data_IF_673758505699
#
_entry.id   IF_673758505699
#
_cell.length_a   1.000
_cell.length_b   1.000
_cell.length_c   1.000
_cell.angle_alpha   90.00
_cell.angle_beta   90.00
_cell.angle_gamma   90.00
#
_symmetry.space_group_name_H-M   'P 1'
#
loop_
_entity.id
_entity.type
_entity.pdbx_description
1 polymer ?
#
# COMPACT_ATOMS: atom_id res chain seq x y z
N UNK A 1 -34.69 15.27 -44.83
CA UNK A 1 -34.86 16.40 -45.02
C UNK A 1 -34.67 17.78 -44.77
N UNK A 2 -34.13 18.60 -44.63
CA UNK A 2 -33.78 19.59 -43.96
C UNK A 2 -34.95 20.40 -43.77
N UNK A 3 -34.90 21.20 -42.62
CA UNK A 3 -35.02 23.08 -42.68
C UNK A 3 -34.02 23.31 -41.28
N UNK A 4 -33.64 24.45 -41.68
CA UNK A 4 -32.80 24.97 -41.01
C UNK A 4 -33.95 26.68 -40.70
N UNK A 5 -34.25 26.73 -39.37
CA UNK A 5 -34.41 28.36 -39.58
C UNK A 5 -34.14 29.29 -38.83
N UNK A 6 -32.99 29.78 -39.33
CA UNK A 6 -32.10 31.02 -38.38
C UNK A 6 -33.18 31.59 -37.59
N UNK A 7 -32.97 32.11 -36.52
CA UNK A 7 -34.09 32.73 -35.51
C UNK A 7 -32.99 34.33 -35.13
N UNK A 8 -32.54 35.17 -35.89
CA UNK A 8 -32.42 36.33 -35.69
C UNK A 8 -32.89 37.08 -34.70
N UNK A 9 -32.93 38.01 -34.04
CA UNK A 9 -33.50 38.90 -32.87
C UNK A 9 -33.85 38.75 -31.76
N UNK A 10 -33.40 38.95 -30.56
CA UNK A 10 -33.49 40.41 -30.22
C UNK A 10 -32.53 41.00 -29.28
N UNK A 11 -31.55 41.49 -29.76
CA UNK A 11 -30.72 41.83 -28.60
C UNK A 11 -30.57 43.53 -27.96
N UNK A 12 -31.78 43.65 -27.82
CA UNK A 12 -32.94 44.98 -27.68
C UNK A 12 -33.20 44.70 -26.15
N UNK A 13 -33.58 43.21 -25.67
CA UNK A 13 -34.04 42.67 -24.98
C UNK A 13 -32.85 42.24 -23.54
N UNK A 14 -31.91 42.19 -23.84
CA UNK A 14 -30.80 42.10 -22.76
C UNK A 14 -30.25 43.54 -22.35
N UNK A 15 -30.55 44.99 -22.78
CA UNK A 15 -29.84 45.98 -22.53
C UNK A 15 -30.99 46.47 -21.46
N UNK A 16 -32.30 45.76 -20.83
CA UNK A 16 -33.05 46.13 -20.03
C UNK A 16 -32.76 45.71 -18.57
N UNK A 17 -31.79 44.97 -19.01
CA UNK A 17 -31.82 44.08 -17.40
C UNK A 17 -30.82 44.85 -16.17
N UNK A 18 -31.50 45.31 -15.33
CA UNK A 18 -30.73 45.95 -13.99
C UNK A 18 -29.27 45.25 -14.05
N UNK A 19 -28.41 45.81 -13.89
CA UNK A 19 -27.35 44.87 -13.29
C UNK A 19 -27.18 44.62 -12.10
N UNK A 20 -27.47 43.47 -12.07
CA UNK A 20 -27.09 42.21 -10.43
C UNK A 20 -26.13 43.13 -9.86
N UNK A 21 -26.41 43.80 -8.48
CA UNK A 21 -25.68 44.15 -7.60
C UNK A 21 -25.06 43.07 -7.21
N UNK A 22 -23.47 42.55 -7.90
CA UNK A 22 -22.98 41.56 -6.75
C UNK A 22 -22.83 41.88 -5.48
N UNK A 23 -23.61 41.27 -4.84
CA UNK A 23 -23.54 41.08 -3.20
C UNK A 23 -21.74 40.46 -3.07
N UNK A 24 -21.45 41.88 -2.45
CA UNK A 24 -20.22 41.25 -1.99
C UNK A 24 -19.85 40.26 -1.25
N UNK A 25 -19.36 38.63 -2.26
CA UNK A 25 -19.18 37.55 -1.27
C UNK A 25 -18.46 37.97 -0.09
N UNK A 26 -19.06 37.72 1.00
CA UNK A 26 -18.37 37.81 2.71
C UNK A 26 -16.81 37.36 2.17
N UNK A 27 -15.65 37.57 2.44
CA UNK A 27 -14.38 37.88 2.60
C UNK A 27 -15.02 37.28 4.27
N UNK A 28 -14.13 35.89 4.02
CA UNK A 28 -13.97 35.60 5.49
C UNK A 28 -12.51 36.35 5.73
N UNK A 29 -13.46 37.78 6.63
CA UNK A 29 -12.01 38.71 7.47
C UNK A 29 -12.46 37.81 8.58
N UNK A 30 -11.31 36.60 8.62
CA UNK A 30 -10.43 36.04 9.92
C UNK A 30 -9.46 37.17 10.06
N UNK A 31 -9.44 37.98 11.29
CA UNK A 31 -8.69 39.04 11.26
C UNK A 31 -7.41 38.74 11.74
N UNK A 32 -6.41 38.94 10.52
CA UNK A 32 -5.08 38.52 10.99
C UNK A 32 -4.21 39.17 12.18
N UNK A 33 -2.94 38.20 12.71
CA UNK A 33 -2.28 38.87 13.51
C UNK A 33 -1.72 40.05 12.86
N UNK A 34 -1.76 40.35 11.29
CA UNK A 34 -1.52 41.81 11.19
C UNK A 34 -2.14 42.82 11.66
N UNK A 35 -3.86 42.40 11.22
CA UNK A 35 -5.07 43.39 10.89
C UNK A 35 -4.97 44.06 12.86
N UNK A 36 -4.46 42.83 14.12
CA UNK A 36 -4.69 43.01 15.29
C UNK A 36 -3.42 43.89 15.47
N UNK A 37 -2.27 43.87 15.35
CA UNK A 37 -1.22 44.56 15.34
C UNK A 37 -1.48 46.42 14.61
N UNK A 38 -2.03 45.97 13.54
CA UNK A 38 -2.73 47.84 13.16
C UNK A 38 -3.40 48.31 14.03
N UNK A 39 -4.64 47.46 15.19
CA UNK A 39 -5.76 48.17 15.39
C UNK A 39 -4.96 48.20 16.98
N UNK A 40 -4.15 47.34 17.70
CA UNK A 40 -3.53 47.67 19.34
C UNK A 40 -2.17 49.19 18.28
N UNK A 41 -1.49 49.29 17.37
CA UNK A 41 -1.40 50.21 17.32
C UNK A 41 -1.61 51.42 16.71
N UNK A 42 -2.67 51.39 16.46
CA UNK A 42 -3.73 52.72 16.22
C UNK A 42 -4.93 52.86 17.96
N UNK A 43 -5.04 52.11 18.58
CA UNK A 43 -5.23 52.06 19.82
C UNK A 43 -4.24 52.73 20.81
N UNK A 44 -3.17 52.25 20.92
CA UNK A 44 -1.73 52.67 21.83
C UNK A 44 -1.69 54.35 21.36
N UNK A 45 -2.00 54.98 19.84
CA UNK A 45 -1.67 56.24 19.97
C UNK A 45 -2.68 57.11 20.10
N UNK A 46 -4.53 56.38 20.99
CA UNK A 46 -5.29 57.43 20.90
C UNK A 46 -5.69 57.55 22.31
N UNK A 47 -5.02 56.53 23.17
CA UNK A 47 -5.20 56.16 24.43
C UNK A 47 -4.67 57.36 25.33
N UNK A 48 -5.49 57.82 26.42
CA UNK A 48 -5.48 58.50 27.52
C UNK A 48 -4.34 57.87 28.51
N UNK A 49 -3.36 58.53 29.23
CA UNK A 49 -2.21 57.67 29.70
C UNK A 49 -3.19 57.55 31.74
N UNK A 50 -3.97 57.99 31.75
CA UNK A 50 -4.86 57.82 32.80
C UNK A 50 -5.30 56.87 32.89
N UNK A 51 -5.89 55.91 31.74
CA UNK A 51 -6.86 54.97 31.69
C UNK A 51 -6.44 53.76 30.62
N UNK A 52 -5.67 52.93 30.97
CA UNK A 52 -4.86 51.83 30.48
C UNK A 52 -6.38 50.42 30.06
N UNK A 53 -7.16 50.39 29.56
CA UNK A 53 -8.01 49.62 28.93
C UNK A 53 -7.83 47.98 29.23
N UNK A 54 -8.38 47.35 29.31
CA UNK A 54 -7.82 45.66 29.77
C UNK A 54 -7.24 45.31 27.95
N UNK A 55 -6.32 45.27 27.52
CA UNK A 55 -6.15 44.89 26.51
C UNK A 55 -5.58 43.24 26.53
N UNK A 56 -5.56 42.68 28.36
CA UNK A 56 -5.46 41.56 28.22
C UNK A 56 -6.74 40.71 27.59
N UNK A 57 -7.44 40.61 27.40
CA UNK A 57 -8.63 39.82 27.23
C UNK A 57 -8.38 39.75 25.78
N UNK A 58 -7.96 40.94 25.11
CA UNK A 58 -8.13 40.90 23.25
C UNK A 58 -6.61 40.01 23.03
N UNK A 59 -5.35 40.30 23.67
CA UNK A 59 -4.72 39.54 23.73
C UNK A 59 -4.66 38.13 24.18
N UNK A 60 -5.57 37.62 25.07
CA UNK A 60 -5.53 36.18 25.31
C UNK A 60 -6.52 35.64 24.11
N UNK A 61 -7.56 36.41 23.23
CA UNK A 61 -8.09 35.73 22.49
C UNK A 61 -6.97 35.61 20.98
N UNK A 62 -6.20 36.50 20.92
CA UNK A 62 -4.84 36.51 19.68
C UNK A 62 -4.03 35.22 20.03
N UNK A 63 -3.75 35.14 21.20
CA UNK A 63 -3.01 33.67 21.81
C UNK A 63 -3.19 32.46 21.56
N UNK A 64 -5.17 32.48 21.80
CA UNK A 64 -5.62 31.31 21.27
C UNK A 64 -5.85 31.06 19.82
N UNK A 65 -6.33 32.42 18.87
CA UNK A 65 -6.40 32.41 17.64
C UNK A 65 -4.79 31.56 16.76
N UNK A 66 -3.20 32.66 17.51
CA UNK A 66 -2.21 32.24 17.31
C UNK A 66 -1.96 30.35 17.78
N UNK A 67 -2.52 29.95 18.85
CA UNK A 67 -2.24 28.27 19.04
C UNK A 67 -3.01 27.40 17.95
N UNK A 68 -4.24 27.95 17.77
CA UNK A 68 -5.07 27.36 16.73
C UNK A 68 -4.72 27.24 15.64
N UNK A 69 -4.08 28.00 14.93
CA UNK A 69 -3.08 28.55 13.68
C UNK A 69 -2.22 27.67 13.88
N UNK A 70 -1.39 26.94 14.90
CA UNK A 70 0.07 26.35 15.53
C UNK A 70 -0.11 25.29 15.09
N UNK A 71 -1.15 25.04 15.80
CA UNK A 71 -2.08 23.27 15.47
C UNK A 71 -2.36 23.35 13.91
N UNK A 72 -3.00 23.88 13.47
CA UNK A 72 -3.21 23.57 12.06
C UNK A 72 -1.92 23.46 11.63
N UNK A 73 -0.96 24.11 11.05
CA UNK A 73 0.29 24.33 10.58
C UNK A 73 0.49 22.82 10.90
N UNK A 74 0.64 22.62 12.64
CA UNK A 74 1.53 21.30 12.89
C UNK A 74 0.49 19.77 12.15
N UNK A 75 -1.14 20.23 11.87
CA UNK A 75 -1.72 19.02 11.39
C UNK A 75 -0.71 18.91 9.74
N UNK A 76 -1.27 20.11 9.42
CA UNK A 76 -0.86 20.37 7.73
C UNK A 76 0.81 19.80 7.55
N UNK A 77 1.76 20.15 8.41
CA UNK A 77 3.35 19.27 8.33
C UNK A 77 3.29 18.05 8.63
N UNK A 78 2.24 16.89 9.03
CA UNK A 78 1.96 15.86 9.89
C UNK A 78 1.30 15.54 8.84
N UNK A 79 0.54 15.64 7.78
CA UNK A 79 -0.22 15.29 6.39
C UNK A 79 0.62 15.06 5.56
N UNK A 80 1.69 16.15 5.39
CA UNK A 80 2.82 16.05 4.37
C UNK A 80 3.76 15.28 5.32
N UNK A 81 4.48 14.90 6.08
CA UNK A 81 4.93 13.98 6.37
C UNK A 81 4.47 12.27 6.14
N UNK A 82 3.05 12.36 6.19
CA UNK A 82 2.65 10.59 5.92
C UNK A 82 2.77 10.57 4.65
N UNK A 83 2.34 11.88 3.93
CA UNK A 83 2.22 11.42 2.34
C UNK A 83 3.79 10.98 1.96
N UNK A 84 5.15 12.12 2.72
CA UNK A 84 6.53 11.56 2.26
C UNK A 84 6.76 10.09 2.31
N UNK A 85 6.00 9.81 4.07
CA UNK A 85 6.32 8.57 4.56
C UNK A 85 5.81 7.41 3.11
N UNK A 86 4.45 7.51 2.95
CA UNK A 86 3.89 6.93 1.88
C UNK A 86 4.33 6.32 0.46
N UNK A 87 5.23 7.74 0.20
CA UNK A 87 6.19 8.11 -1.04
C UNK A 87 7.34 6.90 -1.14
N UNK A 88 7.81 7.05 -0.11
CA UNK A 88 9.24 6.44 0.85
C UNK A 88 8.95 4.88 0.31
N UNK A 89 7.29 4.51 0.99
CA UNK A 89 6.88 2.98 1.01
C UNK A 89 6.87 2.73 -0.24
N UNK A 90 6.17 3.18 -1.30
CA UNK A 90 6.30 3.28 -2.73
C UNK A 90 7.20 2.99 -3.54
N UNK A 91 8.23 3.78 -3.11
CA UNK A 91 10.01 3.37 -3.80
C UNK A 91 10.06 2.56 -3.59
N UNK A 92 10.44 1.93 -2.05
CA UNK A 92 10.85 0.41 -1.53
C UNK A 92 9.74 -0.63 -2.36
N UNK A 93 8.61 -0.30 -2.17
CA UNK A 93 7.40 -1.44 -2.76
C UNK A 93 7.78 -1.82 -4.42
N UNK A 94 8.70 -0.63 -5.13
CA UNK A 94 9.13 -0.56 -6.42
C UNK A 94 9.60 -1.54 -6.84
N UNK A 95 10.77 -1.43 -5.63
CA UNK A 95 12.26 -2.56 -5.67
C UNK A 95 11.78 -4.14 -5.82
N UNK A 96 10.22 -4.39 -5.59
CA UNK A 96 10.20 -6.07 -4.86
C UNK A 96 9.81 -5.95 -6.41
N UNK A 97 9.11 -5.47 -7.49
CA UNK A 97 8.36 -6.01 -8.58
C UNK A 97 10.12 -6.90 -9.06
N UNK A 98 9.22 -7.98 -10.01
CA UNK A 98 10.37 -8.89 -10.38
C UNK A 98 11.10 -9.49 -9.66
N UNK A 99 10.96 -9.33 -8.16
CA UNK A 99 11.57 -10.42 -7.08
C UNK A 99 10.69 -11.16 -6.96
N UNK A 100 11.30 -12.55 -6.40
CA UNK A 100 10.63 -13.89 -5.81
C UNK A 100 10.20 -13.58 -4.58
N UNK A 101 9.03 -13.69 -3.70
CA UNK A 101 8.63 -14.02 -2.78
C UNK A 101 8.31 -15.36 -1.91
N UNK A 102 9.13 -15.84 -0.81
CA UNK A 102 8.48 -17.28 -0.35
C UNK A 102 6.98 -16.93 0.19
N UNK A 103 6.10 -17.52 -0.24
CA UNK A 103 4.36 -17.98 0.72
C UNK A 103 4.32 -18.72 0.91
N UNK A 104 3.53 -19.30 1.52
CA UNK A 104 2.91 -20.70 1.89
C UNK A 104 1.74 -21.01 0.49
N UNK A 105 2.46 -22.46 0.11
CA UNK A 105 1.84 -22.31 -1.10
C UNK A 105 2.00 -24.04 -1.49
N UNK A 106 1.14 -25.00 -1.51
CA UNK A 106 1.11 -26.24 -1.84
C UNK A 106 1.41 -26.18 -3.83
N UNK A 107 1.59 -25.17 -4.80
CA UNK A 107 1.64 -25.10 -5.74
C UNK A 107 3.09 -24.67 -5.83
N UNK A 108 3.83 -24.99 -7.04
CA UNK A 108 5.01 -24.67 -7.74
C UNK A 108 5.09 -24.19 -9.04
N UNK A 109 5.67 -23.41 -9.26
CA UNK A 109 5.46 -22.42 -10.85
C UNK A 109 6.74 -23.02 -11.54
N UNK A 110 6.63 -23.85 -12.54
CA UNK A 110 7.63 -24.08 -13.72
C UNK A 110 7.60 -23.42 -14.57
N UNK A 111 8.69 -22.36 -14.65
CA UNK A 111 8.80 -21.35 -15.69
C UNK A 111 9.99 -21.56 -16.37
N UNK A 112 10.32 -20.77 -17.78
CA UNK A 112 11.38 -20.78 -18.48
C UNK A 112 12.65 -20.97 -17.56
N UNK A 113 12.81 -19.72 -16.18
CA UNK A 113 14.09 -19.64 -16.22
C UNK A 113 14.88 -21.52 -15.01
N UNK A 114 13.84 -22.54 -15.25
CA UNK A 114 14.03 -23.66 -14.71
C UNK A 114 14.54 -24.05 -13.56
N UNK A 115 13.92 -23.39 -12.55
CA UNK A 115 14.54 -23.59 -10.93
C UNK A 115 13.10 -22.83 -10.33
N UNK A 116 12.30 -24.12 -10.31
CA UNK A 116 11.55 -23.73 -9.14
C UNK A 116 11.92 -24.39 -7.95
N UNK A 117 11.65 -23.50 -6.56
CA UNK A 117 12.27 -23.66 -5.44
C UNK A 117 11.30 -23.26 -4.30
N UNK A 118 11.27 -23.94 -3.33
CA UNK A 118 10.19 -24.12 -1.94
C UNK A 118 10.89 -24.40 -1.03
N UNK A 119 10.54 -24.25 0.38
CA UNK A 119 10.64 -24.25 1.40
C UNK A 119 9.80 -25.36 2.21
N UNK A 120 9.89 -25.89 2.76
CA UNK A 120 8.96 -26.99 3.66
C UNK A 120 9.66 -27.12 5.00
N UNK A 121 8.33 -26.60 6.11
CA UNK A 121 8.37 -26.02 7.85
C UNK A 121 8.52 -27.04 8.36
N UNK A 122 9.58 -27.75 8.87
CA UNK A 122 9.89 -28.78 10.09
C UNK A 122 9.54 -28.70 11.29
N UNK A 123 8.63 -28.87 11.94
CA UNK A 123 8.52 -28.29 13.26
C UNK A 123 9.24 -29.29 14.29
N UNK A 124 9.41 -30.65 14.33
CA UNK A 124 9.70 -31.90 14.76
C UNK A 124 10.46 -32.68 13.62
N UNK A 125 11.94 -33.25 14.70
CA UNK A 125 12.40 -34.01 13.91
C UNK A 125 11.81 -35.48 13.10
N UNK A 126 12.34 -35.26 11.93
CA UNK A 126 11.32 -36.14 10.53
C UNK A 126 12.12 -37.48 10.35
N UNK A 127 12.13 -38.85 10.22
CA UNK A 127 12.71 -39.85 9.95
C UNK A 127 13.46 -40.10 8.20
N UNK A 128 12.06 -39.58 7.53
CA UNK A 128 12.01 -39.61 6.23
C UNK A 128 11.06 -38.04 6.00
N UNK A 129 11.51 -37.37 4.98
CA UNK A 129 11.07 -36.35 4.03
C UNK A 129 11.11 -36.52 2.89
N UNK A 130 9.91 -36.40 2.09
CA UNK A 130 9.62 -36.56 0.76
C UNK A 130 8.32 -35.18 0.31
N UNK A 131 9.19 -34.84 -1.10
CA UNK A 131 8.50 -34.27 -1.38
C UNK A 131 8.16 -34.21 -3.20
N UNK A 132 6.55 -34.41 -2.90
CA UNK A 132 5.59 -35.43 -4.08
C UNK A 132 5.29 -34.09 -5.26
N UNK A 133 5.78 -34.37 -6.32
CA UNK A 133 5.16 -33.25 -7.57
C UNK A 133 4.41 -33.81 -8.13
N UNK A 134 3.01 -33.12 -8.22
CA UNK A 134 2.13 -33.67 -9.72
C UNK A 134 1.19 -32.85 -10.32
N UNK A 135 1.12 -33.53 -11.52
CA UNK A 135 0.22 -32.77 -12.94
C UNK A 135 -0.83 -32.03 -12.65
N UNK A 136 -1.31 -31.41 -13.32
CA UNK A 136 -2.57 -30.69 -13.26
C UNK A 136 -3.83 -32.15 -13.04
N UNK A 137 -3.68 -33.16 -13.29
CA UNK A 137 -4.35 -34.28 -13.19
C UNK A 137 -4.11 -34.92 -11.98
N UNK A 138 -3.28 -34.69 -11.25
CA UNK A 138 -2.82 -35.17 -9.52
C UNK A 138 -2.02 -36.52 -10.38
N UNK A 139 -1.60 -36.68 -11.05
CA UNK A 139 -0.86 -37.68 -11.50
C UNK A 139 0.71 -37.36 -11.10
N UNK A 140 1.53 -38.60 -10.42
CA UNK A 140 2.82 -37.98 -9.73
C UNK A 140 3.73 -37.74 -10.66
N UNK A 141 4.36 -37.34 -10.91
CA UNK A 141 5.90 -36.69 -12.15
C UNK A 141 7.10 -37.04 -11.64
N UNK A 142 7.46 -36.25 -10.24
CA UNK A 142 8.70 -36.61 -9.72
C UNK A 142 8.15 -36.79 -8.08
N UNK A 143 9.29 -37.49 -7.30
CA UNK A 143 9.52 -37.72 -5.98
C UNK A 143 10.88 -36.97 -5.69
N UNK A 144 11.23 -35.81 -5.18
CA UNK A 144 12.09 -35.65 -4.34
C UNK A 144 12.40 -36.09 -2.64
N UNK A 145 13.27 -37.12 -2.39
CA UNK A 145 13.52 -37.41 -1.27
C UNK A 145 14.71 -36.63 -0.45
N UNK A 146 14.05 -35.89 0.81
CA UNK A 146 15.01 -34.97 1.52
C UNK A 146 15.72 -35.81 2.54
N UNK A 147 15.85 -36.92 2.47
CA UNK A 147 15.91 -38.35 3.81
C UNK A 147 15.59 -37.51 5.49
N UNK A 148 16.46 -37.74 6.27
CA UNK A 148 15.68 -37.32 7.74
C UNK A 148 16.13 -35.95 7.71
N UNK A 149 15.00 -34.68 8.23
CA UNK A 149 15.75 -33.69 8.51
C UNK A 149 15.39 -33.21 10.22
N UNK A 150 16.36 -32.54 10.71
CA UNK A 150 16.29 -31.93 12.10
C UNK A 150 14.77 -30.64 11.78
N UNK A 151 14.32 -29.83 13.21
CA UNK A 151 13.12 -28.68 12.64
C UNK A 151 13.83 -27.99 12.16
N UNK A 152 12.90 -27.07 11.72
CA UNK A 152 13.76 -25.68 10.80
C UNK A 152 12.64 -25.91 9.58
N UNK A 153 13.46 -24.96 8.56
CA UNK A 153 13.23 -24.79 7.25
C UNK A 153 14.15 -25.49 6.21
N UNK A 154 13.51 -26.63 5.55
CA UNK A 154 14.37 -27.43 4.77
C UNK A 154 13.93 -27.16 3.55
N UNK A 155 15.38 -26.51 2.37
CA UNK A 155 15.00 -26.30 1.01
C UNK A 155 14.72 -27.44 0.29
N UNK A 156 13.77 -27.21 -1.00
CA UNK A 156 14.19 -27.66 -1.82
C UNK A 156 13.94 -27.09 -3.26
N UNK A 157 14.72 -27.60 -4.12
CA UNK A 157 15.11 -27.39 -5.54
C UNK A 157 14.10 -28.17 -6.62
N UNK A 158 13.41 -28.11 -7.61
CA UNK A 158 13.29 -28.70 -8.58
C UNK A 158 13.31 -27.94 -10.01
N UNK A 159 13.51 -29.52 -10.77
CA UNK A 159 14.42 -28.49 -12.03
C UNK A 159 13.40 -29.08 -12.96
N UNK A 160 12.53 -29.07 -12.96
CA UNK A 160 11.46 -29.46 -14.44
C UNK A 160 11.12 -30.91 -14.89
N UNK A 161 11.94 -31.90 -14.34
CA UNK A 161 11.97 -32.95 -14.66
C UNK A 161 10.93 -33.82 -14.26
N UNK A 162 10.67 -34.72 -14.82
CA UNK A 162 9.82 -36.00 -14.38
C UNK A 162 10.87 -37.43 -13.54
N UNK A 163 10.39 -38.03 -13.45
CA UNK A 163 11.58 -39.21 -12.50
C UNK A 163 11.84 -39.92 -14.06
N UNK A 164 12.19 -39.96 -15.28
CA UNK A 164 12.75 -40.30 -16.38
C UNK A 164 13.47 -39.55 -17.08
N UNK A 165 13.46 -38.06 -16.37
CA UNK A 165 14.16 -36.92 -16.65
C UNK A 165 14.07 -36.27 -17.73
N UNK A 166 12.86 -36.37 -18.23
CA UNK A 166 12.04 -35.79 -19.40
C UNK A 166 11.77 -34.34 -18.81
N UNK A 167 11.71 -33.10 -19.47
CA UNK A 167 11.47 -31.95 -19.21
C UNK A 167 9.91 -31.70 -19.33
N UNK A 168 9.44 -31.10 -18.62
CA UNK A 168 8.12 -30.90 -18.00
C UNK A 168 7.39 -29.72 -18.95
N UNK A 169 6.38 -30.00 -19.48
CA UNK A 169 5.98 -28.17 -19.98
C UNK A 169 5.20 -27.09 -18.84
N UNK A 170 5.80 -25.86 -19.25
CA UNK A 170 5.78 -24.80 -17.97
C UNK A 170 4.41 -24.79 -17.73
N UNK A 171 4.33 -24.31 -16.39
CA UNK A 171 3.07 -24.68 -15.97
C UNK A 171 3.37 -24.78 -14.30
N UNK A 172 1.80 -24.49 -13.74
CA UNK A 172 1.73 -25.16 -12.30
C UNK A 172 1.63 -26.37 -11.89
N UNK A 173 2.60 -26.98 -10.68
CA UNK A 173 2.44 -28.06 -10.24
C UNK A 173 2.19 -28.30 -9.23
N UNK A 174 0.98 -29.35 -8.45
CA UNK A 174 0.88 -29.54 -7.20
C UNK A 174 2.40 -29.78 -6.43
N UNK A 175 2.54 -29.63 -5.42
CA UNK A 175 3.59 -30.50 -4.43
C UNK A 175 2.72 -30.97 -2.78
N UNK A 176 3.33 -32.27 -2.23
CA UNK A 176 2.92 -32.57 -1.16
C UNK A 176 4.42 -32.65 -0.50
N UNK A 177 4.05 -32.15 0.54
CA UNK A 177 5.62 -32.83 1.64
C UNK A 177 4.89 -33.80 2.28
N UNK A 178 5.61 -34.60 3.16
CA UNK A 178 5.37 -35.57 3.86
C UNK A 178 6.29 -35.93 4.16
N UNK A 179 6.11 -35.80 6.32
CA UNK A 179 7.37 -36.49 7.03
C UNK A 179 6.91 -37.42 8.00
N UNK A 180 7.67 -38.59 8.05
CA UNK A 180 7.50 -39.44 9.22
C UNK A 180 8.50 -39.01 10.68
N UNK A 181 7.27 -38.84 11.08
CA UNK A 181 7.23 -38.40 12.62
C UNK A 181 7.06 -39.59 13.33
N UNK A 182 8.28 -40.14 14.22
CA UNK A 182 8.00 -41.26 14.88
C UNK A 182 7.16 -42.23 14.48
N UNK A 183 7.30 -42.84 13.09
CA UNK A 183 7.30 -43.63 12.73
C UNK A 183 5.64 -43.69 11.58
N UNK A 184 4.97 -42.26 11.97
CA UNK A 184 4.00 -42.07 11.07
C UNK A 184 4.04 -40.57 10.40
N UNK A 185 3.62 -40.89 8.96
CA UNK A 185 3.47 -40.15 7.75
C UNK A 185 2.78 -38.58 8.42
N UNK A 186 2.67 -37.75 8.29
CA UNK A 186 1.95 -36.56 8.00
C UNK A 186 2.53 -35.44 6.97
N UNK A 187 1.42 -34.52 6.44
CA UNK A 187 1.60 -33.55 6.24
C UNK A 187 2.70 -32.66 6.22
N UNK A 188 2.98 -32.01 6.05
CA UNK A 188 3.90 -30.79 6.47
C UNK A 188 3.84 -29.31 5.57
N UNK A 189 3.68 -28.65 5.95
CA UNK A 189 3.32 -27.06 5.23
C UNK A 189 4.32 -27.01 4.19
N UNK A 190 3.90 -26.37 3.19
CA UNK A 190 5.29 -26.19 1.80
C UNK A 190 5.03 -24.29 1.53
N UNK A 191 6.45 -23.94 1.63
CA UNK A 191 5.86 -22.62 0.79
C UNK A 191 6.75 -22.39 -0.84
N UNK A 192 6.40 -21.73 -1.81
CA UNK A 192 7.48 -21.75 -2.85
C UNK A 192 7.38 -20.34 -3.52
N UNK A 193 8.63 -20.31 -3.56
CA UNK A 193 9.14 -18.80 -4.58
C UNK A 193 8.14 -18.69 -5.47
N UNK A 194 7.23 -16.94 -5.42
CA UNK A 194 6.48 -16.49 -6.56
C UNK A 194 6.76 -15.19 -7.21
N UNK A 195 6.74 -15.12 -8.22
CA UNK A 195 6.98 -13.88 -9.16
C UNK A 195 6.36 -12.45 -8.26
N UNK A 196 6.73 -11.52 -8.04
CA UNK A 196 5.86 -10.53 -7.67
C UNK A 196 5.89 -9.44 -8.91
N UNK A 197 4.01 -9.86 -9.35
CA UNK A 197 4.09 -8.75 -10.75
C UNK A 197 3.65 -7.32 -10.56
N UNK A 198 3.16 -7.04 -9.09
CA UNK A 198 2.98 -5.79 -8.83
C UNK A 198 2.66 -5.26 -7.26
N UNK A 199 2.95 -4.39 -6.80
CA UNK A 199 2.48 -4.16 -5.50
C UNK A 199 1.63 -2.78 -5.69
N UNK A 200 0.76 -3.02 -4.79
CA UNK A 200 -0.23 -2.05 -3.89
C UNK A 200 0.30 -1.07 -2.89
N UNK A 201 0.52 -0.11 -2.75
CA UNK A 201 0.98 1.30 -1.25
C UNK A 201 -0.36 1.70 -0.73
N UNK A 202 -0.83 0.80 0.11
CA UNK A 202 -2.34 1.63 1.02
C UNK A 202 -2.24 2.48 1.98
N UNK A 203 -1.49 3.48 2.10
CA UNK A 203 -0.47 4.05 2.71
C UNK A 203 -0.87 3.45 4.40
N UNK A 204 -1.40 3.67 5.32
CA UNK A 204 -1.11 2.87 6.99
C UNK A 204 -1.72 1.60 6.61
N UNK A 205 -2.12 1.09 5.83
CA UNK A 205 -2.44 -0.33 5.63
C UNK A 205 -1.31 -1.56 5.21
N UNK A 206 -0.05 -0.43 4.63
CA UNK A 206 1.50 -0.95 4.07
C UNK A 206 1.30 -1.76 2.75
N UNK A 207 2.41 -2.07 2.65
CA UNK A 207 2.56 -2.73 1.09
C UNK A 207 2.16 -3.88 0.60
N UNK A 208 0.92 -4.37 -0.02
CA UNK A 208 0.49 -5.71 -0.39
C UNK A 208 1.30 -6.20 -1.53
N UNK A 209 1.43 -7.17 -2.35
CA UNK A 209 2.08 -7.91 -3.11
C UNK A 209 1.16 -8.16 -4.16
N UNK A 210 1.54 -8.32 -5.29
CA UNK A 210 0.72 -9.29 -6.48
C UNK A 210 1.43 -10.01 -7.19
N UNK A 211 1.02 -11.14 -6.62
CA UNK A 211 1.50 -12.81 -7.56
C UNK A 211 0.45 -13.35 -8.17
N UNK A 212 0.67 -14.37 -9.08
CA UNK A 212 -0.35 -15.09 -10.03
C UNK A 212 -1.08 -15.99 -9.00
N UNK A 213 -0.36 -16.07 -8.00
CA UNK A 213 -1.29 -16.81 -6.90
C UNK A 213 -2.36 -16.02 -5.76
N UNK A 214 -2.41 -14.78 -6.37
CA UNK A 214 -3.12 -13.59 -5.49
C UNK A 214 -2.25 -12.65 -4.79
N UNK A 215 -3.06 -11.84 -3.96
CA UNK A 215 -2.67 -10.48 -3.39
C UNK A 215 -2.36 -10.85 -1.77
N UNK A 216 -0.79 -10.60 -1.63
CA UNK A 216 -0.39 -10.81 0.11
C UNK A 216 -0.21 -9.77 0.55
N UNK A 217 -0.07 -9.40 1.58
CA UNK A 217 0.43 -8.52 2.62
C UNK A 217 2.20 -8.39 2.67
N UNK A 218 3.69 -7.84 2.54
CA UNK A 218 4.83 -7.67 2.79
C UNK A 218 5.11 -8.25 4.07
N UNK A 219 3.97 -8.25 4.61
CA UNK A 219 4.21 -9.01 6.69
C UNK A 219 4.45 -10.26 6.03
N UNK A 220 3.29 -10.97 5.67
CA UNK A 220 3.12 -12.32 5.37
C UNK A 220 4.41 -13.32 4.85
N UNK A 221 4.87 -12.82 3.78
CA UNK A 221 6.17 -13.17 2.85
C UNK A 221 6.95 -13.44 3.82
N UNK A 222 7.51 -14.51 3.71
CA UNK A 222 8.73 -15.69 4.67
C UNK A 222 9.89 -15.11 4.50
N UNK A 223 10.30 -14.59 3.15
CA UNK A 223 11.29 -14.21 2.08
C UNK A 223 11.24 -13.60 1.03
N UNK A 224 12.49 -12.49 0.74
CA UNK A 224 12.00 -12.26 -0.36
C UNK A 224 13.40 -12.71 -1.47
N UNK A 225 13.66 -13.33 -2.42
CA UNK A 225 14.92 -13.58 -3.41
C UNK A 225 14.87 -12.65 -4.87
#
# INVERSE_FOLDING_TARGET
MSNEVNSATSTYVDSLRWPDKQVPTEKNDELKQEDFFALLTQQLSYQDPSKPADNDQMIAQMTNFTMAEGISDLNSKFESLAESMTSNSALQASTLIGKKALLESDTIEHGPDMQSRGSIIVTEPVEKLTVSILNDKNELVRTIDLKDQSPGAVRFDWDGKNTEGEMLPPGDYKIKAEGSVHGQFTALPTATFRNIESVNVNGASGIVINTKAGAVRLTDVAELA
#
